data_IF_644879481820
#
_entry.id   IF_644879481820
#
_cell.length_a   1.000
_cell.length_b   1.000
_cell.length_c   1.000
_cell.angle_alpha   90.00
_cell.angle_beta   90.00
_cell.angle_gamma   90.00
#
_symmetry.space_group_name_H-M   'P 1'
#
loop_
_entity.id
_entity.type
_entity.pdbx_description
1 polymer ?
#
# COMPACT_ATOMS: atom_id res chain seq x y z
N UNK A 1 -21.32 12.33 -0.58
CA UNK A 1 -20.41 11.18 0.35
C UNK A 1 -19.04 10.17 -0.62
N UNK A 2 -19.18 10.27 -1.68
CA UNK A 2 -17.91 9.84 -2.84
C UNK A 2 -17.19 10.63 -2.57
N UNK A 3 -16.94 11.78 -2.88
CA UNK A 3 -16.42 12.74 -3.35
C UNK A 3 -14.92 12.70 -2.59
N UNK A 4 -13.70 12.53 -3.22
CA UNK A 4 -12.03 12.57 -2.94
C UNK A 4 -12.15 14.09 -2.58
N UNK A 5 -10.37 14.03 -2.54
CA UNK A 5 -9.92 15.55 -2.72
C UNK A 5 -10.01 15.86 -4.21
N UNK A 6 -10.36 17.92 -4.41
CA UNK A 6 -10.73 17.71 -5.87
C UNK A 6 -9.40 18.92 -6.13
N UNK A 7 -8.79 19.22 -4.70
CA UNK A 7 -7.73 20.09 -4.88
C UNK A 7 -6.46 19.62 -6.10
N UNK A 8 -5.98 20.42 -7.24
CA UNK A 8 -5.49 20.24 -8.26
C UNK A 8 -3.86 20.56 -7.73
N UNK A 9 -3.91 21.07 -6.96
CA UNK A 9 -1.85 20.94 -6.71
C UNK A 9 -1.73 19.55 -6.14
N UNK A 10 -2.68 18.84 -5.17
CA UNK A 10 -2.33 17.87 -4.86
C UNK A 10 -2.47 16.33 -5.92
N UNK A 11 -3.41 17.11 -6.63
CA UNK A 11 -3.52 15.85 -8.07
C UNK A 11 -2.35 15.84 -8.63
N UNK A 12 -1.26 17.21 -9.08
CA UNK A 12 0.00 17.04 -9.65
C UNK A 12 0.85 16.54 -8.60
N UNK A 13 1.17 16.69 -7.06
CA UNK A 13 1.77 15.65 -6.98
C UNK A 13 2.29 14.26 -6.81
N UNK A 14 0.67 13.62 -7.32
CA UNK A 14 0.48 12.68 -7.41
C UNK A 14 1.18 11.92 -9.01
N UNK A 15 0.98 13.04 -9.63
CA UNK A 15 1.39 13.32 -11.40
C UNK A 15 2.96 12.69 -11.49
N UNK A 16 3.66 12.61 -9.98
CA UNK A 16 5.40 12.45 -10.39
C UNK A 16 5.48 10.94 -10.41
N UNK A 17 4.73 10.68 -9.92
CA UNK A 17 4.47 9.18 -9.81
C UNK A 17 3.27 8.80 -10.99
N UNK A 18 3.28 9.31 -12.13
CA UNK A 18 3.00 8.89 -13.65
C UNK A 18 4.30 8.40 -14.52
N UNK A 19 4.03 7.59 -15.37
CA UNK A 19 5.06 7.08 -16.08
C UNK A 19 5.67 5.92 -15.74
N UNK A 20 5.39 5.20 -14.21
CA UNK A 20 6.34 4.31 -13.17
C UNK A 20 5.96 3.43 -12.93
N UNK A 21 5.41 1.80 -13.30
CA UNK A 21 5.01 1.23 -12.64
C UNK A 21 5.83 0.69 -11.16
N UNK A 22 4.31 0.60 -10.31
CA UNK A 22 4.54 0.20 -8.92
C UNK A 22 4.94 -1.21 -8.28
N UNK A 23 5.94 -1.57 -7.92
CA UNK A 23 5.77 -2.94 -7.81
C UNK A 23 5.32 -3.46 -6.34
N UNK A 24 4.59 -3.92 -6.39
CA UNK A 24 3.32 -4.31 -5.34
C UNK A 24 4.56 -5.08 -4.80
N UNK A 25 5.05 -4.98 -2.85
CA UNK A 25 5.90 -5.11 -2.38
C UNK A 25 7.34 -6.13 -2.54
N UNK A 26 7.63 -4.71 -3.55
CA UNK A 26 8.88 -4.90 -4.40
C UNK A 26 9.07 -5.86 -5.59
N UNK A 27 9.96 -6.17 -6.13
CA UNK A 27 10.20 -7.02 -7.04
C UNK A 27 10.43 -8.30 -6.84
N UNK A 28 9.39 -8.79 -6.79
CA UNK A 28 9.73 -10.26 -5.82
C UNK A 28 9.03 -11.48 -6.93
N UNK A 29 9.66 -12.74 -6.08
CA UNK A 29 8.84 -14.14 -6.91
C UNK A 29 8.31 -15.20 -5.73
N UNK A 30 9.34 -15.49 -4.44
CA UNK A 30 8.55 -15.98 -3.13
C UNK A 30 8.99 -17.07 -3.70
N UNK A 31 10.18 -17.39 -4.13
CA UNK A 31 11.21 -18.65 -4.36
C UNK A 31 12.30 -18.34 -3.78
N UNK A 32 13.07 -17.60 -4.36
CA UNK A 32 14.68 -16.59 -3.91
C UNK A 32 14.99 -15.24 -3.56
N UNK A 33 13.31 -14.40 -4.20
CA UNK A 33 13.30 -13.14 -3.83
C UNK A 33 11.97 -13.06 -2.79
N UNK A 34 12.35 -13.08 -1.60
CA UNK A 34 11.04 -12.45 -1.10
C UNK A 34 10.17 -11.35 -1.11
N UNK A 35 8.98 -11.33 -1.06
CA UNK A 35 7.88 -10.09 -1.27
C UNK A 35 7.90 -9.35 -0.07
N UNK A 36 8.32 -7.94 0.29
CA UNK A 36 8.54 -7.08 1.50
C UNK A 36 10.22 -7.48 2.14
N UNK A 37 10.96 -7.52 0.82
CA UNK A 37 12.37 -7.83 1.63
C UNK A 37 13.33 -6.68 0.70
N UNK A 38 14.25 -6.65 1.64
CA UNK A 38 15.49 -5.78 1.01
C UNK A 38 15.60 -5.87 -0.55
N UNK A 39 15.85 -7.50 -0.56
CA UNK A 39 16.41 -7.40 -2.02
C UNK A 39 15.22 -7.40 -3.37
N UNK A 40 14.17 -7.72 -2.97
CA UNK A 40 12.55 -7.71 -3.23
C UNK A 40 12.81 -5.62 -4.28
N UNK A 41 13.13 -4.92 -3.13
CA UNK A 41 13.21 -3.20 -3.05
C UNK A 41 14.25 -2.98 -4.03
N UNK A 42 15.72 -3.49 -3.76
CA UNK A 42 16.58 -3.15 -4.23
C UNK A 42 16.39 -3.66 -5.67
N UNK A 43 15.46 -4.55 -6.13
CA UNK A 43 15.35 -5.20 -7.74
C UNK A 43 14.24 -4.45 -8.65
N UNK A 44 13.53 -3.96 -7.60
CA UNK A 44 12.42 -2.86 -8.30
C UNK A 44 13.00 -1.58 -8.76
N UNK A 45 14.18 -0.90 -7.55
CA UNK A 45 14.78 0.16 -8.40
C UNK A 45 15.57 0.12 -9.31
N UNK A 46 16.84 -0.87 -9.56
CA UNK A 46 17.17 -1.10 -10.06
C UNK A 46 16.95 -1.64 -11.86
N UNK A 47 15.46 -2.10 -11.85
CA UNK A 47 14.56 -1.89 -12.95
C UNK A 47 13.60 -0.70 -13.37
N UNK A 48 13.91 -0.04 -12.51
CA UNK A 48 13.23 1.75 -12.82
C UNK A 48 11.98 1.75 -12.35
N UNK A 49 11.08 1.09 -11.56
CA UNK A 49 9.88 0.85 -10.86
C UNK A 49 10.09 1.23 -9.66
N UNK A 50 8.89 2.22 -9.41
CA UNK A 50 8.80 2.71 -7.91
C UNK A 50 7.80 1.41 -7.02
N UNK A 51 7.69 1.67 -5.57
CA UNK A 51 7.78 0.61 -4.78
C UNK A 51 6.72 0.86 -4.10
N UNK A 52 5.46 -0.05 -3.68
CA UNK A 52 4.94 0.00 -2.41
C UNK A 52 5.39 -0.89 -1.51
N UNK A 53 5.01 -1.11 -0.25
CA UNK A 53 5.59 -1.48 1.04
C UNK A 53 4.17 -1.18 2.03
N UNK A 54 4.34 -2.53 3.01
CA UNK A 54 3.66 -2.54 4.50
C UNK A 54 4.04 -2.32 5.34
N UNK A 55 3.55 -1.11 5.91
CA UNK A 55 4.29 -1.35 7.16
C UNK A 55 3.29 -1.54 8.71
N UNK A 56 3.98 -2.12 9.33
CA UNK A 56 3.46 -2.57 11.25
C UNK A 56 4.40 -2.57 12.19
N UNK A 57 3.63 -2.82 12.84
CA UNK A 57 4.57 -2.37 14.20
C UNK A 57 4.86 -3.54 15.22
N UNK A 58 5.75 -4.12 15.78
CA UNK A 58 6.15 -4.73 16.92
C UNK A 58 6.13 -4.21 18.23
N UNK A 59 5.59 -5.19 19.44
CA UNK A 59 5.63 -5.15 20.64
C UNK A 59 6.62 -4.05 21.35
N UNK A 60 7.68 -3.91 20.68
CA UNK A 60 8.96 -3.03 21.47
C UNK A 60 8.89 -1.85 20.32
N UNK A 61 8.02 -1.65 19.88
CA UNK A 61 7.58 -0.20 18.92
C UNK A 61 8.69 -0.14 17.81
N UNK A 62 9.09 -0.99 16.76
CA UNK A 62 9.99 -0.98 15.96
C UNK A 62 9.07 -1.30 14.31
N UNK A 63 9.00 -0.48 13.34
CA UNK A 63 8.50 -0.31 12.25
C UNK A 63 9.26 -1.67 11.64
N UNK A 64 8.59 -2.14 10.98
CA UNK A 64 8.73 -3.42 9.61
C UNK A 64 8.14 -3.40 8.87
N UNK A 65 8.70 -4.26 7.51
CA UNK A 65 7.83 -4.29 6.43
C UNK A 65 7.26 -5.64 6.43
N UNK A 66 6.19 -5.87 6.38
CA UNK A 66 5.58 -6.95 6.12
C UNK A 66 3.64 -7.03 6.15
N UNK A 67 3.62 -8.14 5.24
CA UNK A 67 1.70 -7.88 5.07
C UNK A 67 1.49 -8.43 5.93
N UNK A 68 1.25 -9.77 6.15
CA UNK A 68 0.34 -10.41 6.95
C UNK A 68 0.12 -10.25 8.61
N UNK A 69 -1.27 -10.21 9.37
CA UNK A 69 -1.19 -10.65 10.69
C UNK A 69 -0.29 -11.67 10.92
N UNK A 70 -0.40 -12.65 10.52
CA UNK A 70 0.01 -14.09 11.06
C UNK A 70 1.48 -13.96 10.27
N UNK A 71 2.22 -14.71 10.88
CA UNK A 71 4.05 -15.04 10.07
C UNK A 71 3.76 -16.74 9.42
N UNK A 72 2.47 -17.11 9.46
CA UNK A 72 2.81 -18.67 8.90
C UNK A 72 2.95 -18.59 7.78
N UNK A 73 2.07 -17.84 6.62
CA UNK A 73 2.26 -18.20 5.33
C UNK A 73 4.10 -17.67 4.94
N UNK A 74 4.81 -16.62 5.20
CA UNK A 74 5.63 -16.27 4.84
C UNK A 74 7.14 -17.01 5.66
N UNK A 75 6.79 -17.29 6.83
CA UNK A 75 7.96 -17.87 7.75
C UNK A 75 7.83 -18.95 8.59
N UNK A 76 6.32 -19.75 8.15
CA UNK A 76 5.90 -21.06 8.83
C UNK A 76 5.71 -20.97 10.01
N UNK A 77 5.72 -19.81 10.79
CA UNK A 77 5.06 -19.54 12.03
C UNK A 77 3.91 -19.04 12.75
N UNK A 78 3.25 -19.99 13.30
CA UNK A 78 1.91 -19.52 13.67
C UNK A 78 1.67 -18.42 14.74
N UNK A 79 2.17 -17.49 14.61
CA UNK A 79 2.21 -16.42 15.32
C UNK A 79 1.81 -15.55 14.70
N UNK A 80 1.08 -14.04 15.54
CA UNK A 80 0.70 -12.77 14.90
C UNK A 80 2.18 -11.87 14.88
N UNK A 81 2.11 -11.14 14.07
CA UNK A 81 3.45 -9.84 14.11
C UNK A 81 3.67 -9.05 15.14
N UNK A 82 2.41 -8.48 15.23
CA UNK A 82 1.83 -8.24 16.55
C UNK A 82 2.73 -7.66 17.74
N UNK A 83 2.61 -9.41 18.11
CA UNK A 83 2.96 -10.22 19.15
C UNK A 83 4.31 -10.64 19.43
N UNK A 84 5.10 -10.14 18.58
CA UNK A 84 6.39 -10.02 18.19
C UNK A 84 7.43 -9.03 18.71
N UNK A 85 8.83 -9.26 19.51
CA UNK A 85 9.30 -7.87 19.16
C UNK A 85 10.53 -8.03 17.98
N UNK A 86 10.94 -7.14 17.45
CA UNK A 86 11.79 -6.76 16.57
C UNK A 86 12.80 -8.28 16.42
N UNK A 87 13.96 -8.88 17.54
CA UNK A 87 14.88 -9.50 17.42
C UNK A 87 14.15 -11.13 17.59
N UNK A 88 13.32 -11.10 18.07
CA UNK A 88 12.22 -12.18 17.85
C UNK A 88 12.01 -12.44 16.03
N UNK A 89 11.34 -11.23 15.49
CA UNK A 89 11.22 -11.64 14.22
C UNK A 89 12.72 -12.23 13.47
N UNK A 90 13.57 -11.40 14.00
CA UNK A 90 15.08 -11.40 13.31
C UNK A 90 15.24 -12.96 13.49
N UNK A 91 14.69 -13.94 14.19
CA UNK A 91 14.92 -15.56 14.07
C UNK A 91 14.62 -16.44 13.07
N UNK A 92 13.29 -15.23 12.45
CA UNK A 92 12.69 -16.28 11.29
C UNK A 92 12.70 -15.61 9.68
N UNK A 93 12.60 -16.69 9.30
CA UNK A 93 13.34 -16.43 7.65
C UNK A 93 12.22 -15.89 6.90
N UNK A 94 12.10 -15.24 5.59
CA UNK A 94 11.13 -15.25 4.77
C UNK A 94 11.13 -16.44 3.75
N UNK A 95 10.42 -16.94 3.70
CA UNK A 95 10.09 -18.17 2.80
C UNK A 95 11.20 -19.32 3.16
N UNK A 96 11.90 -19.74 2.65
CA UNK A 96 12.69 -21.03 2.69
C UNK A 96 14.50 -20.12 1.99
N UNK A 97 14.21 -19.01 2.49
CA UNK A 97 15.67 -18.12 1.75
C UNK A 97 16.15 -17.79 3.03
N UNK A 98 17.78 -17.02 2.91
CA UNK A 98 18.30 -16.42 4.21
C UNK A 98 17.67 -15.17 4.36
N UNK A 99 16.75 -14.46 3.48
CA UNK A 99 16.33 -13.18 3.59
C UNK A 99 15.54 -12.98 5.38
N UNK A 100 15.00 -11.70 5.93
CA UNK A 100 14.65 -11.36 7.22
C UNK A 100 13.63 -10.94 6.67
N UNK A 101 12.50 -10.21 7.79
CA UNK A 101 11.33 -9.50 7.92
C UNK A 101 12.72 -7.92 8.36
N UNK A 102 12.33 -7.03 7.40
CA UNK A 102 13.51 -5.73 7.63
C UNK A 102 12.59 -4.57 8.01
N UNK A 103 13.74 -4.00 8.96
CA UNK A 103 12.84 -2.92 9.82
C UNK A 103 12.56 -1.66 8.51
N UNK A 104 11.69 -0.95 8.51
CA UNK A 104 11.00 0.21 7.80
C UNK A 104 12.37 1.28 6.89
N UNK A 105 12.81 1.51 8.72
CA UNK A 105 14.05 2.50 8.30
C UNK A 105 15.09 1.88 7.10
N UNK A 106 15.64 0.75 6.96
CA UNK A 106 16.68 -0.03 6.49
C UNK A 106 16.33 -0.05 5.04
N UNK A 107 14.78 -0.47 5.21
CA UNK A 107 14.34 0.09 3.54
C UNK A 107 14.37 1.47 2.70
N UNK A 108 14.15 2.36 3.84
CA UNK A 108 14.12 3.67 3.40
C UNK A 108 15.84 4.43 2.97
N UNK A 109 16.82 3.70 3.41
CA UNK A 109 17.96 3.77 3.33
C UNK A 109 18.55 3.30 1.71
N UNK A 110 18.00 2.56 1.85
CA UNK A 110 17.92 2.29 0.04
C UNK A 110 17.63 2.47 -0.72
N UNK A 111 16.53 3.81 -0.50
CA UNK A 111 15.91 4.18 -1.83
C UNK A 111 16.75 5.76 -2.18
N UNK A 112 16.40 6.39 -2.60
CA UNK A 112 16.20 7.45 -3.17
C UNK A 112 15.31 8.29 -3.90
N UNK A 113 15.41 9.97 -3.98
CA UNK A 113 14.57 10.55 -3.99
C UNK A 113 13.39 10.60 -5.86
N UNK A 114 14.17 9.88 -6.00
CA UNK A 114 13.44 9.12 -7.63
C UNK A 114 12.71 8.27 -8.08
N UNK A 115 12.75 7.35 -6.84
CA UNK A 115 12.01 6.29 -6.54
C UNK A 115 10.75 6.40 -5.56
N UNK A 116 9.31 6.57 -6.86
CA UNK A 116 7.93 6.62 -6.20
C UNK A 116 8.02 5.52 -5.17
N UNK A 117 7.87 5.70 -4.02
CA UNK A 117 7.11 5.25 -2.56
C UNK A 117 5.88 5.11 -2.12
N UNK A 118 5.07 4.22 -2.42
CA UNK A 118 3.68 4.24 -1.53
C UNK A 118 3.93 3.00 -0.05
N UNK A 119 3.63 4.17 0.80
CA UNK A 119 3.34 3.01 2.21
C UNK A 119 1.98 2.88 2.62
N UNK A 120 1.49 1.63 2.25
CA UNK A 120 0.83 1.50 3.10
C UNK A 120 0.68 1.07 4.94
N UNK A 121 -0.16 1.72 5.84
CA UNK A 121 -0.05 1.11 6.67
C UNK A 121 -1.71 0.44 7.44
N UNK A 122 -0.78 -0.71 7.37
CA UNK A 122 -1.54 -1.71 7.81
C UNK A 122 -2.77 -1.22 8.70
N UNK A 123 -4.12 -1.78 8.66
CA UNK A 123 -5.41 -1.76 9.98
C UNK A 123 -4.76 -2.39 11.06
N UNK A 124 -4.12 -3.34 11.16
CA UNK A 124 -3.83 -4.31 12.37
C UNK A 124 -3.18 -3.80 13.45
N UNK A 125 -3.27 -4.11 14.70
CA UNK A 125 -2.34 -3.27 15.67
C UNK A 125 -3.18 -2.23 16.00
N UNK A 126 -1.77 -1.09 16.30
CA UNK A 126 -2.04 0.36 16.74
C UNK A 126 -1.92 1.14 15.51
N UNK A 127 -2.38 1.09 14.58
CA UNK A 127 -2.24 1.15 13.42
C UNK A 127 -1.84 3.06 13.07
N UNK A 128 -2.69 3.78 14.22
CA UNK A 128 -2.56 5.53 14.34
C UNK A 128 -1.07 5.47 14.46
N UNK A 129 -1.27 4.97 15.88
CA UNK A 129 0.74 5.34 16.05
C UNK A 129 1.72 4.56 15.03
N UNK A 130 1.87 3.40 14.15
CA UNK A 130 2.24 2.93 12.89
C UNK A 130 2.23 4.13 12.30
N UNK A 131 0.99 4.61 12.10
CA UNK A 131 0.86 6.01 10.95
C UNK A 131 2.25 7.08 11.64
N UNK A 132 1.74 7.38 12.93
CA UNK A 132 2.72 8.76 13.54
C UNK A 132 4.15 8.30 13.14
N UNK A 133 4.12 6.95 13.90
CA UNK A 133 6.05 6.78 13.94
C UNK A 133 6.44 6.57 12.24
N UNK A 134 5.51 6.56 11.42
CA UNK A 134 6.11 5.97 9.83
C UNK A 134 6.19 7.43 9.08
N UNK A 135 5.37 8.29 9.57
CA UNK A 135 5.14 10.10 9.03
C UNK A 135 6.90 10.41 9.22
N UNK A 136 7.02 10.33 11.27
CA UNK A 136 8.08 10.90 11.65
C UNK A 136 9.51 10.78 11.15
N UNK A 137 9.14 9.15 10.50
CA UNK A 137 10.97 8.53 10.23
C UNK A 137 10.76 8.86 9.17
N UNK A 138 9.75 9.02 8.28
CA UNK A 138 9.65 9.44 6.68
C UNK A 138 10.11 10.83 6.50
N UNK A 139 10.32 11.65 7.42
CA UNK A 139 10.70 13.49 7.39
C UNK A 139 11.95 13.63 7.55
N UNK A 140 12.79 12.02 8.02
CA UNK A 140 14.49 12.65 8.12
C UNK A 140 14.71 11.86 6.33
N UNK A 141 14.19 11.74 5.61
CA UNK A 141 14.48 10.87 4.74
C UNK A 141 14.00 11.88 2.76
N UNK A 142 14.82 12.28 1.83
CA UNK A 142 14.50 13.22 1.08
C UNK A 142 13.76 12.27 -0.18
N UNK A 143 12.75 11.76 0.02
CA UNK A 143 11.54 10.65 -0.91
C UNK A 143 10.21 11.33 -1.47
N UNK A 144 10.29 10.92 -2.58
CA UNK A 144 9.13 10.92 -2.80
C UNK A 144 7.67 9.92 -2.50
N UNK A 145 7.06 10.37 -1.84
CA UNK A 145 6.08 9.20 -1.28
C UNK A 145 5.15 10.20 -1.11
N UNK A 146 3.73 9.02 -0.54
CA UNK A 146 2.54 8.81 -0.51
C UNK A 146 2.15 7.75 0.33
N UNK A 147 1.01 7.81 1.15
CA UNK A 147 0.79 7.07 1.97
C UNK A 147 -0.32 6.47 1.80
N UNK A 148 -0.77 5.37 2.25
CA UNK A 148 -2.22 4.40 1.93
C UNK A 148 -2.33 3.56 2.79
N UNK A 149 -3.89 3.44 3.58
CA UNK A 149 -4.57 2.64 4.12
C UNK A 149 -5.90 1.85 3.67
N UNK A 150 -6.24 1.05 3.61
CA UNK A 150 -7.69 -0.19 3.81
C UNK A 150 -8.27 0.70 5.31
N UNK A 151 -7.69 1.17 6.48
CA UNK A 151 -8.56 1.65 7.56
C UNK A 151 -8.97 2.96 7.16
N UNK A 152 -9.46 3.61 6.88
CA UNK A 152 -10.62 5.22 6.85
C UNK A 152 -9.90 5.97 7.80
N UNK A 153 -9.96 5.48 9.18
CA UNK A 153 -9.25 6.62 10.50
C UNK A 153 -7.74 6.62 10.52
N UNK A 154 -6.85 5.79 9.80
CA UNK A 154 -5.97 5.58 9.24
C UNK A 154 -5.87 7.37 8.26
N UNK A 155 -6.36 7.14 6.98
CA UNK A 155 -6.75 8.20 6.19
C UNK A 155 -7.41 9.50 6.72
N UNK A 156 -8.11 9.27 7.57
CA UNK A 156 -8.45 10.51 8.17
C UNK A 156 -7.70 11.18 9.32
N UNK A 157 -6.59 10.17 10.32
CA UNK A 157 -5.68 11.18 10.44
C UNK A 157 -4.39 11.30 10.19
N UNK A 158 -4.09 11.07 8.87
CA UNK A 158 -3.14 11.62 8.11
C UNK A 158 -3.84 13.14 7.90
N UNK A 159 -5.08 13.21 6.96
CA UNK A 159 -6.13 14.37 6.74
C UNK A 159 -5.94 15.53 8.09
N UNK A 160 -5.86 14.94 8.92
CA UNK A 160 -6.07 16.14 10.40
C UNK A 160 -4.79 16.33 10.81
N UNK A 161 -3.78 15.76 10.66
CA UNK A 161 -2.93 15.45 11.95
C UNK A 161 -1.32 16.24 10.96
N UNK A 162 -1.52 15.47 9.71
CA UNK A 162 -0.30 15.80 8.05
C UNK A 162 -0.85 16.21 7.24
N UNK A 163 -1.50 17.26 6.96
CA UNK A 163 -2.60 17.57 5.98
C UNK A 163 -1.66 18.12 4.41
N UNK A 164 -0.19 17.97 4.67
CA UNK A 164 0.35 18.02 3.49
C UNK A 164 1.19 16.66 2.63
N UNK A 165 1.22 15.84 3.28
CA UNK A 165 1.05 14.29 2.77
C UNK A 165 0.22 13.74 1.74
N UNK A 166 0.19 13.63 0.73
CA UNK A 166 -0.59 12.91 0.06
C UNK A 166 -0.74 11.59 0.56
N UNK A 167 -2.45 11.51 0.17
CA UNK A 167 -3.19 10.08 1.21
C UNK A 167 -4.14 9.64 0.47
N UNK A 168 -3.99 8.12 0.00
CA UNK A 168 -4.63 7.38 -0.38
C UNK A 168 -5.73 6.47 0.29
N UNK A 169 -7.04 6.25 -0.24
CA UNK A 169 -7.91 5.00 0.75
C UNK A 169 -7.58 3.99 -0.45
N UNK A 170 -7.32 2.85 0.27
CA UNK A 170 -7.00 1.40 -0.11
C UNK A 170 -8.90 0.87 -0.36
N UNK A 171 -9.25 0.20 -1.09
CA UNK A 171 -10.56 -0.37 -1.63
C UNK A 171 -10.69 -1.51 -2.15
N UNK A 172 -11.26 -2.47 -1.85
CA UNK A 172 -11.98 -3.48 -3.25
C UNK A 172 -13.55 -4.04 -2.63
N UNK A 173 -14.16 -5.20 -3.27
CA UNK A 173 -15.07 -5.45 -2.73
C UNK A 173 -15.00 -6.54 -1.31
N UNK A 174 -15.01 -6.05 -0.07
CA UNK A 174 -14.94 -6.85 0.88
C UNK A 174 -16.25 -7.93 0.81
N UNK A 175 -17.22 -7.72 -0.09
CA UNK A 175 -18.01 -9.13 -0.12
C UNK A 175 -18.04 -9.94 -0.83
N UNK A 176 -16.83 -10.20 -2.04
CA UNK A 176 -16.32 -11.41 -2.67
C UNK A 176 -15.12 -11.99 -1.62
N UNK A 177 -14.64 -11.22 -0.84
CA UNK A 177 -13.53 -12.10 -0.04
C UNK A 177 -14.44 -12.69 1.31
N UNK A 178 -14.02 -14.04 1.45
CA UNK A 178 -14.49 -15.27 1.59
C UNK A 178 -13.92 -14.99 3.06
N UNK A 179 -12.90 -14.20 3.57
CA UNK A 179 -12.04 -14.29 4.67
C UNK A 179 -12.00 -13.31 5.26
N UNK A 180 -12.58 -12.40 4.84
CA UNK A 180 -12.65 -11.06 5.48
C UNK A 180 -13.77 -11.35 6.59
N UNK A 181 -13.83 -11.17 7.80
CA UNK A 181 -14.84 -11.20 9.08
C UNK A 181 -15.69 -9.93 9.15
N UNK A 182 -15.04 -8.46 8.88
CA UNK A 182 -15.69 -7.27 9.23
C UNK A 182 -17.75 -7.78 9.09
N UNK A 183 -18.24 -7.17 9.68
CA UNK A 183 -19.71 -6.47 9.37
C UNK A 183 -20.17 -6.01 8.22
N UNK A 184 -21.21 -6.25 7.53
CA UNK A 184 -21.63 -5.90 6.93
C UNK A 184 -21.99 -4.52 6.39
N UNK A 185 -22.21 -3.75 7.39
CA UNK A 185 -21.70 -2.56 7.60
C UNK A 185 -20.80 -1.63 7.17
N UNK A 186 -19.57 -2.15 7.99
CA UNK A 186 -17.84 -2.07 7.44
C UNK A 186 -17.91 -1.99 6.32
N UNK A 187 -18.16 -3.59 5.10
CA UNK A 187 -18.19 -3.83 4.16
C UNK A 187 -19.07 -3.29 3.06
N UNK A 188 -20.13 -2.80 3.38
CA UNK A 188 -20.53 -2.06 2.31
C UNK A 188 -19.92 -0.45 2.32
N UNK A 189 -19.86 -0.26 3.27
CA UNK A 189 -18.89 1.66 3.83
C UNK A 189 -17.28 1.39 2.73
N UNK A 190 -16.98 0.45 3.20
CA UNK A 190 -15.84 0.20 2.40
C UNK A 190 -15.45 -0.14 1.07
N UNK A 191 -16.39 -1.16 0.70
CA UNK A 191 -16.64 -1.44 -0.87
C UNK A 191 -17.33 -0.13 -1.64
N UNK A 192 -18.22 0.78 -1.00
CA UNK A 192 -18.68 1.65 -1.80
C UNK A 192 -17.74 3.10 -1.98
N UNK A 193 -17.38 3.11 -0.94
CA UNK A 193 -15.63 4.45 -0.73
C UNK A 193 -16.42 5.26 0.09
N UNK A 194 -17.61 4.95 0.67
CA UNK A 194 -18.54 5.78 1.11
C UNK A 194 -17.49 6.53 2.68
N UNK A 195 -16.88 6.63 3.19
CA UNK A 195 -15.86 7.16 4.14
C UNK A 195 -14.95 8.55 3.68
N UNK A 196 -15.02 8.56 1.94
CA UNK A 196 -14.40 9.59 1.34
C UNK A 196 -14.80 11.10 1.25
N UNK A 197 -16.10 11.12 2.18
CA UNK A 197 -16.38 12.49 2.24
C UNK A 197 -15.68 13.02 3.81
N UNK A 198 -15.46 12.10 4.06
CA UNK A 198 -14.57 12.12 5.82
C UNK A 198 -12.95 12.51 5.75
N UNK A 199 -12.65 11.53 4.86
CA UNK A 199 -11.44 10.91 4.80
C UNK A 199 -10.30 12.29 4.00
N UNK A 200 -11.62 11.70 2.88
CA UNK A 200 -10.63 13.70 1.85
C UNK A 200 -9.81 12.48 1.01
N UNK A 201 -9.52 11.48 0.62
CA UNK A 201 -8.26 11.30 0.00
C UNK A 201 -7.96 11.90 -0.46
N UNK A 202 -6.41 12.04 -1.28
CA UNK A 202 -6.07 12.62 -2.83
C UNK A 202 -6.09 11.61 -3.85
N UNK A 203 -5.95 10.22 -3.79
CA UNK A 203 -6.19 9.06 -4.62
C UNK A 203 -7.22 8.29 -3.94
N UNK A 204 -8.06 7.46 -5.10
CA UNK A 204 -8.07 6.16 -4.80
C UNK A 204 -7.96 4.93 -5.16
N UNK A 205 -6.83 4.17 -4.27
CA UNK A 205 -6.34 2.44 -4.70
C UNK A 205 -7.60 1.55 -4.92
N UNK A 206 -8.18 1.10 -6.12
CA UNK A 206 -9.25 0.12 -6.07
C UNK A 206 -8.80 -1.25 -6.78
N UNK A 207 -9.29 -2.32 -6.16
CA UNK A 207 -8.51 -3.23 -6.89
C UNK A 207 -9.79 -3.80 -8.38
N UNK A 208 -8.47 -3.82 -9.20
CA UNK A 208 -9.14 -4.24 -10.41
C UNK A 208 -9.59 -4.89 -11.16
N UNK A 209 -10.35 -6.22 -10.50
CA UNK A 209 -10.95 -6.87 -10.62
C UNK A 209 -12.14 -7.08 -10.36
N UNK A 210 -12.46 -5.34 -9.40
CA UNK A 210 -14.06 -4.91 -9.16
C UNK A 210 -13.55 -3.44 -9.43
N UNK A 211 -13.13 -3.33 -10.87
CA UNK A 211 -13.61 -2.00 -11.31
C UNK A 211 -14.82 -1.62 -12.10
N UNK A 212 -15.81 -2.28 -11.90
CA UNK A 212 -16.83 -2.34 -12.51
C UNK A 212 -18.12 -1.88 -11.29
N UNK A 213 -17.55 -1.74 -10.26
CA UNK A 213 -18.07 -1.60 -8.61
C UNK A 213 -18.83 0.32 -9.31
N UNK A 214 -20.41 0.63 -9.22
CA UNK A 214 -21.27 1.96 -9.07
C UNK A 214 -19.96 2.95 -8.59
N UNK A 215 -19.78 2.69 -6.83
CA UNK A 215 -19.41 3.95 -6.62
C UNK A 215 -17.96 3.87 -7.12
N UNK A 216 -16.85 3.50 -7.50
CA UNK A 216 -15.77 3.34 -8.16
C UNK A 216 -15.65 4.22 -9.51
N UNK A 217 -16.55 3.91 -10.34
CA UNK A 217 -17.29 4.62 -11.86
C UNK A 217 -17.61 5.70 -11.19
N UNK A 218 -18.30 6.32 -10.37
CA UNK A 218 -18.70 7.58 -9.60
C UNK A 218 -17.47 8.29 -9.47
N UNK A 219 -16.56 7.50 -8.23
CA UNK A 219 -15.47 8.39 -7.96
C UNK A 219 -14.11 8.48 -9.67
N UNK A 220 -14.00 7.80 -9.97
CA UNK A 220 -13.24 7.59 -11.25
C UNK A 220 -13.57 8.47 -12.32
N UNK A 221 -15.11 8.66 -13.03
CA UNK A 221 -15.44 8.71 -14.19
C UNK A 221 -16.43 10.26 -14.06
N UNK A 222 -17.12 9.98 -12.58
CA UNK A 222 -17.55 11.84 -12.91
C UNK A 222 -17.03 12.76 -12.08
N UNK A 223 -15.97 12.28 -10.93
CA UNK A 223 -15.07 12.97 -9.92
C UNK A 223 -13.87 12.92 -10.55
N UNK A 224 -13.42 12.29 -11.71
CA UNK A 224 -12.41 12.37 -11.98
C UNK A 224 -10.90 12.24 -11.07
N UNK A 225 -11.17 11.29 -9.97
CA UNK A 225 -10.19 11.33 -9.02
C UNK A 225 -9.23 10.41 -9.67
N UNK A 226 -7.97 10.98 -9.17
CA UNK A 226 -6.70 9.91 -9.26
C UNK A 226 -6.75 8.44 -8.47
N UNK A 227 -6.62 7.87 -9.94
CA UNK A 227 -7.06 6.58 -9.48
C UNK A 227 -5.97 5.65 -9.15
N UNK A 228 -5.50 3.91 -8.43
CA UNK A 228 -4.36 3.48 -8.78
C UNK A 228 -4.88 2.14 -8.84
N UNK A 229 -4.37 1.35 -9.82
CA UNK A 229 -5.10 -0.31 -10.20
C UNK A 229 -3.74 -0.95 -9.26
N UNK A 230 -4.65 -1.88 -8.19
CA UNK A 230 -4.29 -2.32 -7.32
C UNK A 230 -4.90 -3.96 -7.35
N UNK A 231 -4.19 -5.71 -7.38
CA UNK A 231 -3.04 -5.71 -8.07
C UNK A 231 -3.05 -5.92 -9.23
N UNK A 232 -2.72 -5.43 -10.43
CA UNK A 232 -2.34 -5.92 -11.78
C UNK A 232 -1.20 -7.23 -11.94
N UNK A 233 -2.01 -8.37 -12.40
CA UNK A 233 -1.02 -10.11 -12.14
C UNK A 233 -0.24 -9.87 -13.99
N UNK A 234 -1.02 -9.27 -14.76
CA UNK A 234 -0.79 -9.97 -16.21
C UNK A 234 -0.94 -8.76 -17.17
N UNK A 235 -0.32 -8.89 -18.14
CA UNK A 235 -0.45 -7.66 -19.13
C UNK A 235 -1.90 -7.58 -19.84
N UNK A 236 -2.84 -8.54 -19.73
CA UNK A 236 -3.86 -8.30 -20.13
C UNK A 236 -4.88 -7.74 -19.16
N UNK A 237 -4.74 -7.69 -17.68
CA UNK A 237 -5.12 -6.14 -16.68
C UNK A 237 -4.82 -5.12 -17.13
N UNK A 238 -3.24 -5.16 -17.40
CA UNK A 238 -2.52 -3.70 -17.21
C UNK A 238 -3.18 -3.00 -18.70
N UNK A 239 -3.54 -3.33 -19.94
CA UNK A 239 -4.65 -3.19 -20.80
C UNK A 239 -5.81 -2.54 -20.28
N UNK A 240 -6.77 -3.65 -19.34
CA UNK A 240 -7.77 -3.12 -18.96
C UNK A 240 -7.84 -2.06 -18.30
N UNK A 241 -6.44 -1.63 -17.75
CA UNK A 241 -6.65 -0.31 -16.59
C UNK A 241 -6.54 0.84 -17.34
N UNK A 242 -6.32 1.51 -19.25
CA UNK A 242 -6.22 2.34 -19.43
C UNK A 242 -7.27 3.19 -19.58
N UNK A 243 -7.15 4.34 -19.32
CA UNK A 243 -8.14 5.30 -19.14
C UNK A 243 -8.63 5.77 -18.44
N UNK A 244 -8.82 4.78 -17.05
CA UNK A 244 -9.43 4.48 -16.16
C UNK A 244 -8.33 5.31 -14.52
N UNK A 245 -7.25 4.17 -14.80
CA UNK A 245 -6.42 4.29 -13.98
C UNK A 245 -5.18 5.49 -13.86
N UNK A 246 -4.46 6.28 -13.33
CA UNK A 246 -3.59 6.68 -13.54
C UNK A 246 -2.03 6.27 -12.93
N UNK A 247 -2.14 5.32 -12.30
CA UNK A 247 -1.16 4.60 -11.41
C UNK A 247 -1.33 3.18 -11.33
N UNK A 248 -0.42 2.41 -11.63
CA UNK A 248 -0.32 0.99 -11.60
C UNK A 248 0.75 0.40 -10.52
N UNK A 249 0.07 -0.53 -9.64
CA UNK A 249 0.52 -1.64 -8.62
C UNK A 249 0.29 -2.77 -9.39
N UNK A 250 1.64 -3.10 -9.71
CA UNK A 250 1.65 -4.73 -10.15
C UNK A 250 2.56 -5.75 -9.07
N UNK A 251 2.41 -7.00 -9.65
CA UNK A 251 3.02 -8.05 -9.36
C UNK A 251 3.13 -8.87 -10.01
N UNK A 252 3.81 -10.56 -9.96
CA UNK A 252 3.62 -11.74 -10.65
C UNK A 252 3.83 -11.97 -12.19
N UNK A 253 4.36 -10.32 -12.72
CA UNK A 253 4.58 -10.16 -14.15
C UNK A 253 5.68 -9.07 -14.19
N UNK A 254 6.44 -9.03 -15.75
CA UNK A 254 7.33 -7.96 -15.81
C UNK A 254 6.54 -7.24 -16.70
N UNK A 255 6.05 -5.55 -16.31
CA UNK A 255 5.17 -4.95 -17.40
C UNK A 255 5.64 -4.58 -18.92
N UNK A 256 5.29 -5.03 -19.63
CA UNK A 256 6.15 -4.28 -20.99
C UNK A 256 5.16 -3.04 -21.34
N UNK A 257 6.22 -1.55 -21.70
CA UNK A 257 5.62 -0.75 -21.94
C UNK A 257 5.22 -0.64 -23.16
#
# INVERSE_FOLDING_TARGET
MLMPNMNKERKKAISSFEDVYIAHRGLFNNVDIPENSLIAFKRAVKHGYGIELDVQMTTDKKLVVFHDVNLFRMCGVDKKLTDCSYEELQQYNLVNTKHKIPLFEDVLKELDKDTPLIVEIKPEGPCIETCDLSVEMLKNYDLNYVMESFNPLVVYHLKKNYPDIIRGQLAYNMFKDKKNTANMFVKFVGTNLLANFLTKPDFVAYDVRNKNNLSFNIVSRLYKAECVAWTVKNQRMLKECDGLYQQIIFDSFIPKK
#
